data_IF_883703167712
#
_entry.id   IF_883703167712
#
_cell.length_a   1.000
_cell.length_b   1.000
_cell.length_c   1.000
_cell.angle_alpha   90.00
_cell.angle_beta   90.00
_cell.angle_gamma   90.00
#
_symmetry.space_group_name_H-M   'P 1'
#
loop_
_entity.id
_entity.type
_entity.pdbx_description
1 polymer ?
#
# COMPACT_ATOMS: atom_id res chain seq x y z
N UNK A 1 -1.52 -12.16 5.37
CA UNK A 1 -0.97 -10.58 6.29
C UNK A 1 -1.74 -9.93 5.19
N UNK A 2 -2.58 -8.48 6.38
CA UNK A 2 -3.20 -7.69 5.46
C UNK A 2 -2.15 -6.55 5.15
N UNK A 3 -3.06 -5.57 4.60
CA UNK A 3 -2.61 -3.93 4.06
C UNK A 3 -2.00 -3.46 5.99
N UNK A 4 -3.29 -3.60 6.35
CA UNK A 4 -2.66 -3.12 7.89
C UNK A 4 -1.50 -3.95 8.61
N UNK A 5 -1.57 -5.12 8.76
CA UNK A 5 0.13 -5.82 9.65
C UNK A 5 0.77 -4.83 8.52
N UNK A 6 0.98 -5.04 7.11
CA UNK A 6 2.02 -4.25 6.49
C UNK A 6 2.61 -2.83 7.56
N UNK A 7 1.00 -1.94 7.41
CA UNK A 7 1.33 -0.47 7.92
C UNK A 7 1.81 -0.24 9.36
N UNK A 8 1.11 -1.27 10.17
CA UNK A 8 1.69 -1.49 11.63
C UNK A 8 3.08 -2.20 11.77
N UNK A 9 3.77 -2.95 10.92
CA UNK A 9 5.25 -3.07 11.03
C UNK A 9 6.29 -2.22 10.21
N UNK A 10 5.77 -0.92 9.90
CA UNK A 10 6.39 0.25 9.65
C UNK A 10 7.06 0.58 10.93
N UNK A 11 8.73 1.01 10.37
CA UNK A 11 9.23 2.07 11.90
C UNK A 11 8.53 3.48 11.93
N UNK A 12 8.73 4.50 13.27
CA UNK A 12 7.94 5.38 13.15
C UNK A 12 8.77 6.55 12.42
N UNK A 13 9.81 6.61 11.95
CA UNK A 13 10.02 7.63 10.91
C UNK A 13 10.10 7.36 9.69
N UNK A 14 9.05 6.18 9.52
CA UNK A 14 8.65 6.06 8.28
C UNK A 14 6.96 6.42 8.06
N UNK A 15 6.66 6.98 8.78
CA UNK A 15 4.66 7.45 9.33
C UNK A 15 3.83 7.81 8.06
N UNK A 16 5.18 8.48 7.07
CA UNK A 16 4.01 9.26 6.31
C UNK A 16 4.05 8.29 5.18
N UNK A 17 4.70 7.03 4.74
CA UNK A 17 4.62 5.80 4.12
C UNK A 17 3.47 4.96 4.68
N UNK A 18 3.28 5.00 5.80
CA UNK A 18 1.84 4.28 6.75
C UNK A 18 0.60 5.15 6.08
N UNK A 19 0.73 6.46 5.83
CA UNK A 19 -0.34 7.55 5.45
C UNK A 19 -0.57 7.10 3.87
N UNK A 20 0.47 7.42 3.12
CA UNK A 20 -0.07 7.03 2.01
C UNK A 20 -0.08 6.16 1.33
N UNK A 21 -0.12 4.71 2.30
CA UNK A 21 -0.62 3.51 1.92
C UNK A 21 -2.28 3.40 2.24
N UNK A 22 -2.38 4.14 3.09
CA UNK A 22 -3.85 4.49 3.84
C UNK A 22 -4.84 4.97 2.75
N UNK A 23 -3.84 6.38 2.01
CA UNK A 23 -4.87 6.57 0.98
C UNK A 23 -4.85 5.81 -0.07
N UNK A 24 -3.95 5.50 -0.67
CA UNK A 24 -3.80 4.80 -1.88
C UNK A 24 -4.74 3.45 -1.75
N UNK A 25 -4.96 2.79 -0.50
CA UNK A 25 -5.88 1.96 -0.59
C UNK A 25 -7.56 2.50 -0.44
N UNK A 26 -7.39 3.64 -0.21
CA UNK A 26 -8.77 4.09 0.01
C UNK A 26 -9.54 5.25 -1.30
N UNK A 27 -8.45 5.55 -2.16
CA UNK A 27 -8.79 6.14 -3.55
C UNK A 27 -9.87 6.01 -4.53
N UNK A 28 -10.10 6.62 -5.58
CA UNK A 28 -11.66 5.50 -6.13
C UNK A 28 -11.33 6.43 -7.55
N UNK A 29 -9.63 6.50 -7.67
CA UNK A 29 -9.61 6.47 -9.15
C UNK A 29 -9.20 5.65 -10.34
N UNK A 30 -8.50 4.56 -9.80
CA UNK A 30 -8.41 3.29 -10.28
C UNK A 30 -9.49 1.73 -9.94
N UNK A 31 -10.18 1.17 -10.83
CA UNK A 31 -11.01 0.60 -10.15
C UNK A 31 -9.77 -0.71 -9.76
N UNK A 32 -10.86 -1.71 -9.00
CA UNK A 32 -10.23 -2.83 -7.62
C UNK A 32 -9.15 -3.60 -8.50
N UNK A 33 -9.59 -4.17 -9.77
CA UNK A 33 -7.86 -4.71 -10.19
C UNK A 33 -6.90 -4.29 -10.77
N UNK A 34 -7.04 -3.08 -11.30
CA UNK A 34 -5.84 -1.94 -11.70
C UNK A 34 -5.57 -1.14 -10.22
N UNK A 35 -5.83 -1.01 -9.17
CA UNK A 35 -5.67 -0.63 -7.57
C UNK A 35 -4.81 -1.83 -7.33
N UNK A 36 -5.08 -3.07 -6.92
CA UNK A 36 -4.70 -4.25 -6.28
C UNK A 36 -3.40 -4.65 -7.06
N UNK A 37 -3.45 -4.81 -8.77
CA UNK A 37 -2.40 -4.91 -9.92
C UNK A 37 -1.24 -4.37 -9.48
N UNK A 38 -1.89 -3.00 -9.26
CA UNK A 38 -0.42 -1.99 -9.07
C UNK A 38 0.32 -2.44 -8.07
N UNK A 39 -0.17 -2.25 -6.43
CA UNK A 39 0.02 -3.05 -5.51
C UNK A 39 1.06 -3.93 -6.12
N UNK A 40 0.72 -4.90 -6.29
CA UNK A 40 1.23 -6.55 -6.23
C UNK A 40 2.27 -6.19 -7.34
N UNK A 41 2.27 -5.50 -8.36
CA UNK A 41 2.85 -5.06 -9.47
C UNK A 41 4.86 -4.47 -8.83
N UNK A 42 3.99 -3.69 -7.94
CA UNK A 42 5.36 -2.79 -7.61
C UNK A 42 6.05 -3.07 -6.13
N UNK A 43 5.31 -4.08 -5.80
CA UNK A 43 5.81 -5.48 -4.36
C UNK A 43 6.92 -5.93 -5.39
N UNK A 44 6.54 -6.28 -6.37
CA UNK A 44 7.25 -7.76 -7.10
C UNK A 44 8.57 -7.12 -7.71
N UNK A 45 8.76 -5.75 -8.14
CA UNK A 45 9.73 -4.71 -8.64
C UNK A 45 10.68 -4.74 -7.20
N UNK A 46 10.20 -4.55 -6.20
CA UNK A 46 11.22 -4.28 -5.30
C UNK A 46 12.24 -5.95 -5.01
N UNK A 47 11.43 -6.88 -4.74
CA UNK A 47 11.90 -8.04 -4.32
C UNK A 47 11.62 -8.81 -3.09
#
# INVERSE_FOLDING_TARGET
>A
MSLDTLRDALPAYAKDISLNLGSLASETVLNDQQKWGAFVASAHALG
#
